data_IF_953070739813
#
_entry.id   IF_953070739813
#
_cell.length_a   1.000
_cell.length_b   1.000
_cell.length_c   1.000
_cell.angle_alpha   90.00
_cell.angle_beta   90.00
_cell.angle_gamma   90.00
#
_symmetry.space_group_name_H-M   'P 1'
#
loop_
_entity.id
_entity.type
_entity.pdbx_description
1 polymer ?
#
# COMPACT_ATOMS: atom_id res chain seq x y z
N UNK A 1 50.13 59.11 43.45
CA UNK A 1 48.76 59.58 42.87
C UNK A 1 48.67 58.87 41.20
N UNK A 2 48.48 57.77 40.91
CA UNK A 2 48.78 58.09 39.75
C UNK A 2 47.26 57.15 39.29
N UNK A 3 46.59 57.73 37.72
CA UNK A 3 45.52 57.77 37.21
C UNK A 3 45.57 56.71 36.41
N UNK A 4 44.75 55.24 36.84
CA UNK A 4 44.85 54.42 35.43
C UNK A 4 43.60 54.41 34.93
N UNK A 5 43.89 54.85 33.48
CA UNK A 5 42.50 54.90 32.62
C UNK A 5 42.55 53.48 31.95
N UNK A 6 41.44 52.69 31.89
CA UNK A 6 40.89 51.60 31.23
C UNK A 6 40.24 51.94 29.97
N UNK A 7 41.19 51.27 29.01
CA UNK A 7 40.41 51.68 27.67
C UNK A 7 39.54 50.04 27.89
N UNK A 8 38.47 50.46 27.10
CA UNK A 8 37.51 49.02 26.95
C UNK A 8 37.61 49.57 25.20
N UNK A 9 37.53 48.35 24.39
CA UNK A 9 37.69 48.46 22.95
C UNK A 9 36.34 47.95 22.40
N UNK A 10 36.05 49.01 21.26
CA UNK A 10 34.26 48.88 21.01
C UNK A 10 34.89 47.44 20.33
N UNK A 11 34.35 46.37 20.20
CA UNK A 11 33.94 45.42 19.31
C UNK A 11 32.90 45.60 18.36
N UNK A 12 33.34 46.26 17.02
CA UNK A 12 32.82 47.00 15.96
C UNK A 12 31.73 45.26 15.05
N UNK A 13 30.61 44.71 15.50
CA UNK A 13 30.33 43.70 14.83
C UNK A 13 29.55 44.25 13.59
N UNK A 14 30.32 44.23 12.20
CA UNK A 14 30.02 44.49 11.21
C UNK A 14 29.01 43.04 10.67
N UNK A 15 27.89 43.05 10.65
CA UNK A 15 26.64 42.52 9.84
C UNK A 15 27.15 42.40 8.50
N UNK A 16 27.64 41.80 7.67
CA UNK A 16 27.74 41.29 6.40
C UNK A 16 26.35 40.43 6.20
N UNK A 17 25.23 41.85 5.55
CA UNK A 17 24.15 41.23 4.95
C UNK A 17 24.71 40.44 3.71
N UNK A 18 25.07 39.01 3.05
CA UNK A 18 24.85 38.78 2.45
C UNK A 18 24.03 38.61 1.01
N UNK A 19 23.90 39.53 0.39
CA UNK A 19 23.15 40.08 -0.71
C UNK A 19 23.44 38.87 -2.00
N UNK A 20 22.73 37.71 -1.20
CA UNK A 20 22.52 36.69 -2.49
C UNK A 20 21.44 37.36 -3.60
N UNK A 21 22.99 38.01 -4.73
CA UNK A 21 22.49 38.47 -6.05
C UNK A 21 21.13 37.54 -6.72
N UNK A 22 20.07 37.26 -6.52
CA UNK A 22 19.27 36.31 -7.38
C UNK A 22 19.17 36.57 -8.48
N UNK A 23 20.01 36.13 -9.52
CA UNK A 23 20.33 36.25 -11.15
C UNK A 23 18.94 36.19 -11.59
N UNK A 24 18.63 37.15 -12.29
CA UNK A 24 17.53 37.55 -13.75
C UNK A 24 17.25 36.37 -14.08
N UNK A 25 16.03 35.71 -14.13
CA UNK A 25 15.13 34.87 -14.13
C UNK A 25 15.72 35.02 -15.78
N UNK A 26 16.09 34.19 -16.76
CA UNK A 26 16.49 33.56 -17.89
C UNK A 26 15.50 32.93 -18.31
N UNK A 27 14.81 33.83 -19.75
CA UNK A 27 13.78 33.12 -20.28
C UNK A 27 14.71 32.22 -21.43
N UNK A 28 14.44 31.05 -21.59
CA UNK A 28 15.19 30.18 -22.32
C UNK A 28 13.68 29.65 -23.28
N UNK A 29 14.25 29.00 -24.69
CA UNK A 29 13.30 28.27 -25.21
C UNK A 29 13.58 26.66 -25.71
N UNK A 30 12.40 26.15 -24.99
CA UNK A 30 13.10 24.93 -25.46
C UNK A 30 11.65 23.97 -26.38
N UNK A 31 12.37 23.71 -27.44
CA UNK A 31 11.35 22.97 -28.20
C UNK A 31 10.11 24.49 -28.68
N UNK A 32 8.80 23.85 -28.73
CA UNK A 32 7.64 24.73 -28.50
C UNK A 32 7.30 25.46 -27.23
N UNK A 33 7.98 25.10 -26.21
CA UNK A 33 7.90 25.95 -24.87
C UNK A 33 8.95 27.25 -24.79
N UNK A 34 8.16 27.99 -23.88
CA UNK A 34 9.25 29.01 -22.91
C UNK A 34 9.28 28.93 -21.44
N UNK A 35 10.51 28.86 -21.48
CA UNK A 35 10.57 27.81 -19.37
C UNK A 35 11.67 29.25 -19.20
N UNK A 36 11.07 29.55 -18.36
CA UNK A 36 11.84 30.38 -16.57
C UNK A 36 11.62 29.15 -15.63
N UNK A 37 12.74 29.51 -14.84
CA UNK A 37 13.03 29.22 -13.31
C UNK A 37 12.74 30.28 -12.10
N UNK A 38 11.86 29.97 -11.49
CA UNK A 38 12.54 31.28 -10.74
C UNK A 38 12.42 30.23 -9.30
N UNK A 39 13.66 30.90 -8.29
CA UNK A 39 13.83 30.47 -6.99
C UNK A 39 13.67 31.40 -5.75
N UNK A 40 13.49 30.83 -4.44
CA UNK A 40 13.23 31.67 -3.54
C UNK A 40 13.53 30.57 -2.50
N UNK A 41 13.07 31.12 -1.18
CA UNK A 41 13.94 30.40 0.33
C UNK A 41 12.97 30.99 1.25
N UNK A 42 12.87 30.32 2.29
CA UNK A 42 12.18 31.03 3.84
C UNK A 42 12.43 30.48 4.73
N UNK A 43 12.92 31.03 5.71
CA UNK A 43 13.49 30.39 7.18
C UNK A 43 12.22 29.21 7.74
N UNK A 44 12.33 28.13 8.23
CA UNK A 44 11.33 27.49 8.80
C UNK A 44 11.64 27.24 9.83
N UNK A 45 10.35 27.17 11.07
CA UNK A 45 10.59 27.01 12.38
C UNK A 45 10.81 25.15 12.43
N UNK A 46 11.39 24.65 13.12
CA UNK A 46 11.35 22.82 13.40
C UNK A 46 10.22 22.29 13.61
N UNK A 47 8.86 23.01 14.59
CA UNK A 47 7.87 22.70 14.61
C UNK A 47 6.74 23.06 13.59
N UNK A 48 7.37 23.92 12.45
CA UNK A 48 6.19 24.33 11.32
C UNK A 48 5.90 23.18 10.93
N UNK A 49 4.69 23.16 10.43
CA UNK A 49 3.74 22.66 9.23
C UNK A 49 3.58 23.10 7.64
N UNK A 50 4.08 22.30 7.17
CA UNK A 50 3.68 22.95 5.73
C UNK A 50 2.35 22.65 4.63
N UNK A 51 1.93 23.53 4.24
CA UNK A 51 0.80 23.20 3.11
C UNK A 51 1.07 23.96 1.88
N UNK A 52 1.29 22.90 0.63
CA UNK A 52 1.30 22.71 -0.80
C UNK A 52 -0.05 22.91 -1.22
N UNK A 53 -0.19 23.67 -2.62
CA UNK A 53 -1.21 24.10 -3.17
C UNK A 53 -0.79 24.04 -4.49
N UNK A 54 -1.14 23.18 -5.65
CA UNK A 54 -0.42 23.36 -6.97
C UNK A 54 -1.47 23.26 -7.59
N UNK A 55 -0.97 23.42 -8.79
CA UNK A 55 -2.03 22.76 -10.35
C UNK A 55 -1.44 21.80 -10.95
N UNK A 56 0.70 21.64 -11.01
CA UNK A 56 1.31 21.28 -11.55
C UNK A 56 2.50 20.14 -10.90
N UNK A 57 3.17 19.64 -11.12
CA UNK A 57 4.03 18.58 -10.46
C UNK A 57 4.48 19.24 -9.04
N UNK A 58 4.23 18.58 -8.59
CA UNK A 58 5.19 18.63 -6.96
C UNK A 58 6.59 17.82 -6.29
N UNK A 59 7.54 18.11 -6.50
CA UNK A 59 8.33 17.28 -5.99
C UNK A 59 8.70 18.15 -4.32
N UNK A 60 8.96 17.06 -3.41
CA UNK A 60 9.36 17.21 -2.30
C UNK A 60 10.79 16.73 -1.72
N UNK A 61 11.53 17.18 -1.46
CA UNK A 61 13.12 16.57 -0.91
C UNK A 61 13.20 16.83 0.66
N UNK A 62 13.69 16.45 1.90
CA UNK A 62 13.77 16.37 3.18
C UNK A 62 15.30 16.45 2.99
N UNK A 63 16.10 17.29 3.57
CA UNK A 63 16.95 18.12 3.90
C UNK A 63 17.52 18.40 5.22
N UNK A 64 18.93 18.28 5.95
CA UNK A 64 19.00 18.83 7.13
C UNK A 64 18.79 20.33 6.36
N UNK A 65 18.69 20.81 7.94
CA UNK A 65 18.78 22.80 8.63
C UNK A 65 17.64 22.98 8.16
N UNK A 66 17.43 23.94 8.60
CA UNK A 66 16.52 24.98 9.45
C UNK A 66 15.28 25.40 8.16
N UNK A 67 15.96 25.80 6.92
CA UNK A 67 15.73 26.59 5.86
C UNK A 67 14.58 25.53 4.62
N UNK A 68 13.79 26.13 4.54
CA UNK A 68 12.75 25.53 3.24
C UNK A 68 13.23 26.45 1.53
N UNK A 69 13.55 25.97 1.08
CA UNK A 69 13.71 26.53 -0.47
C UNK A 69 13.03 25.89 -1.92
N UNK A 70 12.94 26.84 -2.80
CA UNK A 70 12.13 26.13 -3.47
C UNK A 70 12.31 26.44 -5.13
N UNK A 71 11.65 26.15 -6.28
CA UNK A 71 11.86 26.09 -7.34
C UNK A 71 11.01 25.97 -8.21
N UNK A 72 10.40 26.91 -8.90
CA UNK A 72 9.23 27.05 -9.71
C UNK A 72 9.65 26.93 -11.13
N UNK A 73 9.54 25.85 -12.06
CA UNK A 73 9.79 25.63 -13.57
C UNK A 73 8.48 25.76 -14.17
N UNK A 74 8.52 26.83 -14.80
CA UNK A 74 7.52 27.57 -15.59
C UNK A 74 7.34 27.31 -16.60
N UNK A 75 6.43 27.10 -17.76
CA UNK A 75 6.75 26.57 -19.25
C UNK A 75 5.29 27.21 -19.73
N UNK A 76 5.26 27.78 -20.91
CA UNK A 76 4.60 28.29 -21.45
C UNK A 76 4.27 28.27 -22.91
N UNK A 77 3.08 28.26 -23.58
CA UNK A 77 3.66 28.15 -25.43
C UNK A 77 3.26 29.50 -25.73
N UNK A 78 3.81 30.29 -26.43
CA UNK A 78 3.61 31.37 -27.27
C UNK A 78 4.76 31.80 -28.47
N UNK A 79 4.01 32.44 -29.53
CA UNK A 79 4.78 32.82 -30.79
C UNK A 79 5.86 34.06 -30.14
N UNK A 80 6.22 34.72 -29.55
CA UNK A 80 7.09 35.92 -29.11
C UNK A 80 8.01 35.72 -27.65
N UNK A 81 9.16 36.31 -27.37
CA UNK A 81 9.32 35.98 -26.29
C UNK A 81 8.16 37.79 -25.31
N UNK A 82 7.69 38.25 -25.54
CA UNK A 82 6.72 39.23 -25.12
C UNK A 82 5.59 38.63 -25.09
N UNK A 83 4.83 38.09 -25.18
CA UNK A 83 3.71 37.24 -25.04
C UNK A 83 4.17 35.84 -23.91
N UNK A 84 5.26 35.67 -24.11
CA UNK A 84 6.04 34.55 -23.43
C UNK A 84 6.32 34.72 -21.63
N UNK A 85 6.45 36.29 -21.47
CA UNK A 85 6.87 37.05 -20.54
C UNK A 85 5.07 37.09 -19.84
N UNK A 86 4.56 37.89 -20.42
CA UNK A 86 3.49 38.21 -20.02
C UNK A 86 2.54 36.85 -19.37
N UNK A 87 2.69 35.50 -20.09
CA UNK A 87 2.11 34.70 -19.43
C UNK A 87 2.55 33.73 -18.43
N UNK A 88 4.42 34.30 -18.29
CA UNK A 88 4.83 33.40 -17.32
C UNK A 88 5.30 34.60 -15.81
N UNK A 89 4.25 35.91 -16.45
CA UNK A 89 4.37 36.44 -14.73
C UNK A 89 2.64 36.47 -14.30
N UNK A 90 1.81 35.54 -14.65
CA UNK A 90 0.52 35.23 -14.41
C UNK A 90 0.92 34.19 -13.43
N UNK A 91 2.22 33.27 -13.42
CA UNK A 91 3.02 32.23 -12.07
C UNK A 91 3.89 32.99 -10.94
N UNK A 92 3.74 32.46 -9.96
CA UNK A 92 4.36 32.75 -8.72
C UNK A 92 3.88 31.71 -7.82
N UNK A 93 5.01 31.81 -6.63
CA UNK A 93 4.91 31.41 -5.18
C UNK A 93 4.79 32.38 -4.17
N UNK A 94 3.44 31.86 -4.11
CA UNK A 94 2.95 33.07 -2.35
C UNK A 94 2.90 32.10 -1.19
N UNK A 95 3.76 32.49 -0.17
CA UNK A 95 4.45 32.07 1.11
C UNK A 95 3.77 32.70 1.93
N UNK A 96 2.51 32.35 2.87
CA UNK A 96 2.09 32.71 4.18
C UNK A 96 2.33 32.10 5.09
N UNK A 97 2.54 32.88 6.49
CA UNK A 97 2.35 32.50 7.66
C UNK A 97 1.29 32.44 8.55
N UNK A 98 0.96 31.35 8.80
CA UNK A 98 -0.39 31.42 9.60
C UNK A 98 0.36 31.00 11.37
N UNK A 99 -0.33 31.56 12.46
CA UNK A 99 -0.67 31.27 13.72
C UNK A 99 1.13 30.69 14.24
N UNK A 100 2.14 31.12 13.41
CA UNK A 100 3.32 31.32 13.72
C UNK A 100 4.15 29.68 13.50
N UNK A 101 3.08 28.63 12.97
CA UNK A 101 3.53 27.31 13.04
C UNK A 101 2.81 26.95 12.12
N UNK A 102 2.71 27.60 10.96
CA UNK A 102 1.94 26.44 9.72
C UNK A 102 2.77 27.69 8.43
N UNK A 103 3.04 27.07 7.45
CA UNK A 103 3.03 27.65 6.21
C UNK A 103 2.75 27.52 5.10
N UNK A 104 2.27 28.21 4.33
CA UNK A 104 1.15 27.87 3.06
C UNK A 104 1.98 28.89 2.02
N UNK A 105 2.29 27.39 1.02
CA UNK A 105 2.59 27.70 -0.11
C UNK A 105 1.43 27.35 -1.17
N UNK A 106 1.32 28.35 -1.97
CA UNK A 106 0.55 28.37 -3.20
C UNK A 106 1.11 28.85 -4.47
N UNK A 107 0.94 27.82 -5.24
CA UNK A 107 1.47 28.30 -6.69
C UNK A 107 0.30 29.00 -8.04
N UNK A 108 0.58 30.26 -8.22
CA UNK A 108 -0.59 30.72 -8.64
C UNK A 108 -1.06 30.39 -10.02
N UNK A 109 -1.92 30.77 -10.56
CA UNK A 109 -2.54 30.14 -11.81
C UNK A 109 -2.36 30.83 -13.10
N UNK A 110 -1.99 30.23 -14.09
CA UNK A 110 -1.75 31.39 -15.35
C UNK A 110 -1.94 30.31 -16.37
N UNK A 111 -1.59 30.70 -18.00
CA UNK A 111 -2.17 29.68 -19.20
C UNK A 111 -0.59 28.99 -19.35
N UNK A 112 -0.05 27.66 -18.92
CA UNK A 112 0.86 26.74 -18.65
C UNK A 112 0.85 26.33 -17.68
N UNK A 113 2.23 25.09 -17.63
CA UNK A 113 2.66 24.01 -16.86
C UNK A 113 3.77 25.01 -15.35
N UNK A 114 3.40 24.58 -14.75
CA UNK A 114 4.06 25.40 -13.59
C UNK A 114 4.42 24.01 -12.51
N UNK A 115 6.00 23.59 -12.86
CA UNK A 115 6.21 22.50 -11.71
C UNK A 115 6.79 22.81 -10.57
N UNK A 116 6.98 22.76 -9.44
CA UNK A 116 6.91 22.87 -7.93
C UNK A 116 7.97 21.67 -7.51
N UNK A 117 9.37 22.31 -7.04
CA UNK A 117 10.27 21.30 -6.57
C UNK A 117 10.82 22.30 -5.17
N UNK A 118 10.80 21.31 -3.91
CA UNK A 118 10.93 22.33 -2.38
C UNK A 118 11.83 21.28 -1.84
N UNK A 119 12.62 21.76 -1.28
CA UNK A 119 13.74 21.28 -0.42
C UNK A 119 13.67 21.61 1.01
N UNK A 120 12.99 21.32 1.70
CA UNK A 120 12.89 21.60 3.18
C UNK A 120 13.34 20.77 4.23
N UNK A 121 13.22 21.45 5.55
CA UNK A 121 13.55 20.18 6.94
C UNK A 121 13.03 19.04 6.80
N UNK A 122 13.70 17.94 6.62
CA UNK A 122 13.41 16.75 6.69
C UNK A 122 12.61 16.59 7.99
N UNK A 123 12.97 17.45 9.07
CA UNK A 123 12.07 16.58 10.45
C UNK A 123 10.81 17.40 10.54
N UNK A 124 10.04 18.07 9.84
CA UNK A 124 9.16 18.77 9.41
C UNK A 124 8.01 17.95 9.45
N UNK A 125 7.05 18.02 11.17
CA UNK A 125 6.47 17.29 11.56
C UNK A 125 5.32 16.81 10.31
N UNK A 126 5.09 17.87 10.09
CA UNK A 126 3.38 17.66 9.06
C UNK A 126 3.46 18.42 7.89
N UNK A 127 3.55 17.69 6.79
CA UNK A 127 3.31 18.25 5.18
C UNK A 127 2.00 17.82 4.47
N UNK A 128 1.04 18.71 4.28
CA UNK A 128 0.40 18.51 3.26
C UNK A 128 0.30 18.97 2.04
N UNK A 129 0.03 18.48 0.89
CA UNK A 129 0.16 18.55 -0.63
C UNK A 129 -0.87 18.11 -0.93
N UNK A 130 -1.63 19.59 -2.00
CA UNK A 130 -2.84 19.30 -2.81
C UNK A 130 -2.54 19.54 -4.39
N UNK A 131 -2.42 18.95 -5.17
CA UNK A 131 -2.60 19.57 -6.72
C UNK A 131 -3.79 19.11 -7.62
N UNK A 132 -4.10 19.32 -8.50
CA UNK A 132 -5.35 19.37 -9.14
C UNK A 132 -5.34 18.21 -10.30
N UNK A 133 -3.79 18.50 -10.99
CA UNK A 133 -3.44 17.98 -11.86
C UNK A 133 -2.26 16.89 -12.28
N UNK A 134 -1.00 17.71 -11.46
CA UNK A 134 0.20 17.09 -11.71
C UNK A 134 0.45 16.15 -10.43
N UNK A 135 1.39 15.37 -11.14
CA UNK A 135 2.44 14.12 -10.46
C UNK A 135 2.98 14.85 -9.06
N UNK A 136 2.79 14.02 -7.79
CA UNK A 136 3.22 14.37 -6.53
C UNK A 136 4.67 13.28 -5.94
N UNK A 137 5.40 13.49 -6.02
CA UNK A 137 6.95 13.12 -5.31
C UNK A 137 7.27 13.63 -3.77
N UNK A 138 7.37 12.91 -3.07
CA UNK A 138 8.04 12.83 -1.86
C UNK A 138 9.08 12.57 -1.39
N UNK A 139 9.95 12.57 -0.88
CA UNK A 139 11.41 11.77 -0.42
C UNK A 139 11.99 12.17 0.71
N UNK A 140 12.72 11.31 1.90
CA UNK A 140 13.48 11.90 2.70
C UNK A 140 12.99 12.37 4.22
N UNK A 141 11.81 12.28 3.83
CA UNK A 141 11.13 13.12 5.28
C UNK A 141 10.63 12.05 6.35
N UNK A 142 10.93 12.89 7.83
CA UNK A 142 10.91 12.34 9.09
C UNK A 142 9.07 12.09 9.51
N UNK A 143 8.57 13.50 9.13
CA UNK A 143 7.24 13.34 9.43
C UNK A 143 5.64 12.75 8.81
N UNK A 144 4.64 13.15 9.23
CA UNK A 144 3.39 12.94 8.57
C UNK A 144 3.31 13.48 7.16
N UNK A 145 2.86 12.87 6.52
CA UNK A 145 2.64 13.48 4.74
C UNK A 145 1.46 13.16 4.58
N UNK A 146 0.50 14.67 4.03
CA UNK A 146 -1.23 14.01 2.88
C UNK A 146 -0.76 14.95 2.09
N UNK A 147 -0.95 13.59 0.83
CA UNK A 147 -0.98 14.09 -0.11
C UNK A 147 -2.20 13.94 -1.21
N UNK A 148 -2.54 14.96 -2.09
CA UNK A 148 -4.30 14.68 -2.82
C UNK A 148 -3.92 15.42 -4.23
N UNK A 149 -3.99 14.64 -5.16
CA UNK A 149 -4.01 14.82 -6.43
C UNK A 149 -5.13 14.40 -7.13
N UNK A 150 -5.67 15.43 -8.63
CA UNK A 150 -6.78 15.40 -9.19
C UNK A 150 -6.02 14.05 -10.17
N UNK A 151 -5.22 14.00 -10.41
CA UNK A 151 -4.73 12.98 -11.33
C UNK A 151 -3.42 11.93 -11.78
N UNK A 152 -2.31 12.78 -11.03
CA UNK A 152 -1.38 12.34 -10.88
C UNK A 152 -0.70 11.22 -10.39
N UNK A 153 0.73 10.94 -10.61
CA UNK A 153 1.13 10.02 -9.79
C UNK A 153 1.66 10.54 -8.89
N UNK A 154 1.52 9.71 -7.44
CA UNK A 154 2.28 9.52 -6.76
C UNK A 154 3.24 8.85 -6.27
N UNK A 155 4.52 9.30 -5.58
CA UNK A 155 5.71 8.66 -5.09
C UNK A 155 6.32 9.10 -4.21
N UNK A 156 6.62 7.90 -3.38
CA UNK A 156 6.41 8.45 -1.79
C UNK A 156 7.95 7.19 -1.21
N UNK A 157 9.41 7.90 -1.28
CA UNK A 157 10.17 7.14 -0.77
C UNK A 157 11.00 7.59 0.11
N UNK A 158 11.55 6.55 1.42
CA UNK A 158 12.44 7.21 2.71
C UNK A 158 11.67 8.15 3.28
N UNK A 159 10.24 7.73 4.22
CA UNK A 159 9.51 8.17 4.90
C UNK A 159 9.47 7.55 6.09
N UNK A 160 9.58 8.47 7.09
CA UNK A 160 9.76 7.49 7.97
C UNK A 160 8.00 7.95 9.17
N UNK A 161 7.35 8.94 8.89
CA UNK A 161 5.91 9.01 9.07
C UNK A 161 4.96 8.60 8.60
N UNK A 162 3.72 8.61 8.80
CA UNK A 162 2.71 8.07 8.21
C UNK A 162 1.98 9.01 7.00
N UNK A 163 1.88 8.00 6.06
CA UNK A 163 1.18 8.71 4.75
C UNK A 163 -0.25 8.41 4.88
N UNK A 164 -0.99 9.65 4.03
CA UNK A 164 -2.34 9.11 3.54
C UNK A 164 -1.88 9.65 2.17
N UNK A 165 -2.43 9.12 0.56
CA UNK A 165 -2.29 9.63 -0.44
C UNK A 165 -3.44 9.52 -0.92
N UNK A 166 -3.77 9.92 -1.90
CA UNK A 166 -4.86 10.49 -2.60
C UNK A 166 -5.00 10.56 -3.51
N UNK A 167 -5.63 9.78 -4.99
CA UNK A 167 -5.17 10.34 -6.30
C UNK A 167 -6.32 9.96 -7.05
N UNK A 168 -7.29 10.70 -7.71
CA UNK A 168 -8.32 10.08 -8.42
C UNK A 168 -7.68 9.41 -9.96
N UNK A 169 -7.22 8.97 -10.60
CA UNK A 169 -6.48 7.86 -11.35
C UNK A 169 -5.11 7.68 -11.22
N UNK A 170 -4.45 8.33 -11.10
CA UNK A 170 -2.73 8.00 -11.01
C UNK A 170 -2.52 7.19 -10.01
N UNK A 171 -1.06 6.04 -10.57
CA UNK A 171 -0.70 5.26 -9.83
C UNK A 171 0.05 5.81 -8.65
N UNK A 172 0.35 4.87 -7.46
CA UNK A 172 0.89 4.69 -6.21
C UNK A 172 2.15 4.25 -6.16
N UNK A 173 3.82 4.60 -5.65
CA UNK A 173 4.55 3.92 -5.87
C UNK A 173 5.01 4.43 -4.61
N UNK A 174 5.09 3.30 -3.79
CA UNK A 174 5.88 3.52 -2.21
C UNK A 174 6.74 2.70 -1.92
N UNK A 175 8.71 3.19 -2.02
CA UNK A 175 9.25 2.58 -1.90
C UNK A 175 9.50 2.21 0.02
N UNK A 176 10.59 3.01 0.74
CA UNK A 176 10.11 2.55 2.12
C UNK A 176 9.63 3.31 3.09
N UNK A 177 9.33 2.68 3.52
CA UNK A 177 7.75 3.92 4.80
C UNK A 177 8.34 3.35 6.13
N UNK A 178 8.58 4.24 6.81
CA UNK A 178 8.51 3.62 8.25
C UNK A 178 7.35 3.56 9.26
N UNK A 179 6.74 4.36 8.66
CA UNK A 179 5.04 4.44 9.69
C UNK A 179 4.24 3.79 8.42
N UNK A 180 2.78 3.97 8.75
CA UNK A 180 2.17 3.65 7.95
C UNK A 180 1.43 4.21 7.33
N UNK A 181 0.33 3.03 6.19
CA UNK A 181 0.41 3.77 4.64
C UNK A 181 -1.39 3.82 4.43
N UNK A 182 -1.83 4.58 4.21
CA UNK A 182 -3.17 4.74 3.67
C UNK A 182 -3.39 5.38 2.49
N UNK A 183 -3.75 4.65 1.34
CA UNK A 183 -3.73 5.15 -0.16
C UNK A 183 -4.82 4.23 -1.04
N UNK A 184 -5.75 4.98 -1.35
CA UNK A 184 -6.76 5.25 -2.67
C UNK A 184 -6.14 6.07 -3.66
N UNK A 185 -6.71 4.80 -4.60
CA UNK A 185 -6.95 5.72 -6.07
C UNK A 185 -8.29 5.24 -6.75
N UNK A 186 -8.81 5.71 -7.79
CA UNK A 186 -9.96 5.47 -8.45
C UNK A 186 -9.93 4.36 -9.89
N UNK A 187 -8.29 4.26 -9.89
CA UNK A 187 -7.80 3.33 -11.42
C UNK A 187 -6.56 3.01 -11.35
N UNK A 188 -5.52 3.83 -10.27
CA UNK A 188 -3.97 3.67 -10.55
C UNK A 188 -3.87 2.16 -10.27
N UNK A 189 -2.68 1.73 -9.72
CA UNK A 189 -2.18 0.86 -9.94
C UNK A 189 -1.60 1.13 -8.00
N UNK A 190 -1.46 0.05 -7.54
CA UNK A 190 -0.65 0.91 -6.08
C UNK A 190 0.75 0.06 -5.84
N UNK A 191 1.87 -0.24 -5.55
CA UNK A 191 2.88 -0.61 -5.72
C UNK A 191 3.45 0.04 -4.13
N UNK A 192 3.91 -1.28 -3.22
CA UNK A 192 4.90 -0.88 -2.05
C UNK A 192 6.17 -2.12 -1.98
N UNK A 193 7.22 -1.18 -1.59
CA UNK A 193 8.22 -2.17 -1.36
C UNK A 193 8.39 -2.40 0.08
N UNK A 194 8.26 -1.47 1.20
CA UNK A 194 8.47 -1.91 2.50
C UNK A 194 7.64 -0.62 3.13
N UNK A 195 7.03 -1.27 4.15
CA UNK A 195 6.06 -0.33 5.06
C UNK A 195 5.93 -1.31 6.37
N UNK A 196 6.64 -0.49 7.50
CA UNK A 196 7.05 -0.91 8.32
C UNK A 196 6.03 -0.80 9.55
N UNK A 197 4.67 -0.01 9.20
CA UNK A 197 3.17 0.49 10.14
C UNK A 197 2.38 -0.64 9.21
N UNK A 198 1.17 -0.33 9.38
CA UNK A 198 0.10 -0.84 8.54
C UNK A 198 0.04 -0.44 7.21
N UNK A 199 -0.78 -0.99 6.42
CA UNK A 199 -1.09 -0.57 4.93
C UNK A 199 -2.38 -0.97 4.86
N UNK A 200 -3.03 0.47 4.41
CA UNK A 200 -4.18 -0.06 3.70
C UNK A 200 -4.33 0.62 2.55
N UNK A 201 -4.88 -0.02 1.78
CA UNK A 201 -4.41 0.09 -0.19
C UNK A 201 -5.74 -0.37 -0.82
N UNK A 202 -6.43 1.11 -1.30
CA UNK A 202 -7.69 1.05 -2.20
C UNK A 202 -7.55 1.29 -3.11
N UNK A 203 -7.76 0.59 -4.62
CA UNK A 203 -8.57 0.81 -5.71
C UNK A 203 -9.53 0.85 -6.66
N UNK A 204 -9.96 1.56 -7.50
CA UNK A 204 -10.98 1.13 -8.00
C UNK A 204 -10.96 -0.42 -8.94
N UNK A 205 -9.71 -0.29 -9.63
CA UNK A 205 -9.73 -1.09 -10.95
C UNK A 205 -7.80 -1.52 -11.57
N UNK A 206 -7.14 -0.48 -10.14
CA UNK A 206 -5.84 -1.25 -10.76
C UNK A 206 -5.31 -2.33 -9.24
N UNK A 207 -3.86 -2.91 -9.68
CA UNK A 207 -3.66 -4.37 -9.25
C UNK A 207 -2.99 -3.04 -8.00
N UNK A 208 -3.01 -4.08 -6.82
CA UNK A 208 -2.19 -4.18 -5.52
C UNK A 208 -1.47 -5.19 -5.46
N UNK A 209 -0.04 -4.43 -5.24
CA UNK A 209 1.36 -5.49 -4.73
C UNK A 209 2.54 -4.61 -4.00
N UNK A 210 2.22 -5.71 -2.97
CA UNK A 210 3.10 -5.44 -1.75
C UNK A 210 4.37 -6.52 -1.58
N UNK A 211 5.39 -5.62 -1.58
CA UNK A 211 6.59 -6.89 -0.55
C UNK A 211 7.15 -7.34 0.36
N UNK A 212 7.52 -5.99 0.98
CA UNK A 212 7.07 -6.28 2.59
C UNK A 212 6.30 -4.90 3.11
N UNK A 213 5.36 -5.61 4.24
CA UNK A 213 3.93 -4.97 5.23
C UNK A 213 4.45 -5.71 6.47
N UNK A 214 5.05 -5.00 7.72
CA UNK A 214 5.62 -5.53 8.63
C UNK A 214 3.87 -5.26 9.88
N UNK A 215 3.09 -4.99 9.63
CA UNK A 215 1.96 -4.31 10.08
C UNK A 215 1.01 -5.25 9.48
N UNK A 216 -0.83 -4.81 10.00
CA UNK A 216 -1.91 -5.23 9.63
C UNK A 216 -1.95 -4.66 7.67
N UNK A 217 -2.22 -5.84 6.94
CA UNK A 217 -2.47 -5.26 5.52
C UNK A 217 -4.12 -5.48 5.17
N UNK A 218 -4.58 -4.23 4.44
CA UNK A 218 -6.18 -4.27 4.29
C UNK A 218 -5.87 -3.94 2.46
N UNK A 219 -5.93 -4.69 1.51
CA UNK A 219 -6.29 -4.71 0.03
C UNK A 219 -7.61 -4.60 0.12
N UNK A 220 -7.90 -3.79 -1.10
CA UNK A 220 -9.16 -3.65 -1.74
C UNK A 220 -9.17 -3.32 -3.19
N UNK A 221 -9.86 -4.02 -3.89
CA UNK A 221 -9.39 -3.60 -5.06
C UNK A 221 -10.95 -3.92 -6.09
N UNK A 222 -11.75 -3.45 -6.98
CA UNK A 222 -12.97 -3.98 -7.86
C UNK A 222 -12.65 -4.60 -8.72
N UNK A 223 -11.66 -4.64 -9.04
CA UNK A 223 -10.60 -5.78 -10.81
C UNK A 223 -10.01 -6.42 -10.87
N UNK A 224 -8.63 -5.53 -10.13
CA UNK A 224 -7.47 -5.91 -9.99
C UNK A 224 -7.10 -6.77 -9.51
N UNK A 225 -5.66 -7.31 -9.49
CA UNK A 225 -5.25 -8.63 -8.69
C UNK A 225 -4.43 -8.10 -7.29
N UNK A 226 -4.59 -8.70 -6.07
CA UNK A 226 -4.35 -8.53 -4.77
C UNK A 226 -2.70 -9.28 -4.59
N UNK A 227 -1.60 -9.26 -4.73
CA UNK A 227 0.06 -9.93 -4.38
C UNK A 227 0.71 -9.67 -2.94
N UNK A 228 0.85 -9.62 -2.08
CA UNK A 228 1.17 -9.40 -0.78
C UNK A 228 2.50 -10.55 -0.94
N UNK A 229 3.48 -10.09 -1.10
CA UNK A 229 4.50 -10.72 -0.56
C UNK A 229 4.95 -11.45 0.98
N UNK A 230 5.06 -10.88 1.70
CA UNK A 230 4.89 -11.24 2.85
C UNK A 230 4.42 -9.92 4.06
N UNK A 231 3.89 -10.54 5.27
CA UNK A 231 3.40 -9.63 5.86
C UNK A 231 3.16 -10.11 6.78
N UNK A 232 3.88 -9.08 8.13
CA UNK A 232 4.48 -8.97 9.55
C UNK A 232 2.97 -9.53 10.42
N UNK A 233 2.08 -9.23 10.02
CA UNK A 233 0.75 -9.48 10.35
C UNK A 233 -0.59 -10.60 10.13
N UNK A 234 -1.76 -10.28 10.38
CA UNK A 234 -2.65 -10.58 9.23
C UNK A 234 -3.22 -9.68 7.65
N UNK A 235 -3.54 -10.62 6.93
CA UNK A 235 -3.46 -10.29 6.00
C UNK A 235 -5.22 -10.24 5.83
N UNK A 236 -6.14 -9.23 5.14
CA UNK A 236 -7.72 -8.61 4.42
C UNK A 236 -7.59 -8.28 3.19
N UNK A 237 -7.63 -8.92 2.10
CA UNK A 237 -7.67 -9.35 0.82
C UNK A 237 -9.12 -8.95 0.06
N UNK A 238 -9.55 -8.00 -0.59
CA UNK A 238 -10.43 -8.37 -1.44
C UNK A 238 -10.69 -7.71 -2.66
N UNK A 239 -10.93 -8.52 -3.73
CA UNK A 239 -11.25 -8.15 -5.03
C UNK A 239 -12.95 -9.07 -5.54
N UNK A 240 -13.07 -7.57 -6.56
CA UNK A 240 -14.10 -8.13 -7.56
C UNK A 240 -13.97 -9.52 -8.64
N UNK A 241 -12.47 -9.32 -9.18
CA UNK A 241 -12.09 -10.32 -10.24
C UNK A 241 -10.72 -10.90 -10.36
N UNK A 242 -9.74 -10.07 -9.77
CA UNK A 242 -8.88 -10.59 -10.04
C UNK A 242 -8.38 -11.53 -9.05
N UNK A 243 -7.07 -12.26 -8.99
CA UNK A 243 -6.61 -13.67 -8.02
C UNK A 243 -6.20 -12.58 -7.07
N UNK A 244 -5.81 -13.57 -5.79
CA UNK A 244 -5.42 -12.96 -4.95
C UNK A 244 -4.52 -14.07 -4.20
N UNK A 245 -2.83 -13.48 -4.39
CA UNK A 245 -1.91 -14.01 -3.97
C UNK A 245 -1.09 -13.70 -2.47
N UNK A 246 -1.36 -14.03 -1.19
CA UNK A 246 -0.51 -14.19 -0.35
C UNK A 246 0.60 -15.18 -0.17
N UNK A 247 1.98 -14.53 -0.11
CA UNK A 247 2.80 -15.46 0.10
C UNK A 247 2.90 -15.89 1.60
N UNK A 248 3.35 -15.11 2.26
CA UNK A 248 3.67 -15.24 3.87
C UNK A 248 2.74 -14.26 4.49
N UNK A 249 2.02 -14.90 5.44
CA UNK A 249 1.12 -13.86 6.46
C UNK A 249 1.84 -14.38 8.05
N UNK A 250 2.09 -13.60 9.15
CA UNK A 250 2.42 -14.42 10.00
C UNK A 250 0.87 -13.90 11.16
N UNK A 251 0.06 -14.18 10.46
CA UNK A 251 -1.30 -13.99 11.07
C UNK A 251 -2.21 -14.52 10.56
N UNK A 252 -3.61 -14.22 10.19
CA UNK A 252 -4.88 -14.57 10.12
C UNK A 252 -4.97 -14.20 8.44
N UNK A 253 -5.06 -14.91 7.28
CA UNK A 253 -5.37 -14.31 6.33
C UNK A 253 -7.02 -14.34 6.00
N UNK A 254 -7.60 -12.91 5.42
CA UNK A 254 -8.95 -13.14 4.96
C UNK A 254 -9.31 -12.83 3.99
N UNK A 255 -9.66 -13.62 2.82
CA UNK A 255 -9.61 -13.21 1.53
C UNK A 255 -10.92 -13.48 0.80
N UNK A 256 -11.55 -12.50 0.06
CA UNK A 256 -12.95 -12.64 -0.38
C UNK A 256 -12.30 -11.99 -1.34
N UNK A 257 -13.23 -12.88 -2.97
CA UNK A 257 -12.96 -13.22 -4.32
C UNK A 257 -14.26 -12.92 -4.86
N UNK A 258 -14.48 -12.73 -5.93
CA UNK A 258 -15.76 -13.07 -6.56
C UNK A 258 -15.65 -13.54 -8.01
N UNK A 259 -14.32 -13.83 -8.39
CA UNK A 259 -13.87 -14.49 -9.62
C UNK A 259 -12.73 -15.04 -9.58
N UNK A 260 -11.66 -14.76 -9.12
CA UNK A 260 -10.21 -14.97 -9.80
C UNK A 260 -9.83 -15.91 -8.20
N UNK A 261 -8.86 -16.87 -8.48
CA UNK A 261 -7.80 -17.98 -7.75
C UNK A 261 -7.78 -16.97 -6.33
N UNK A 262 -7.66 -18.12 -5.44
CA UNK A 262 -6.88 -17.47 -4.15
C UNK A 262 -5.52 -18.54 -3.81
N UNK A 263 -4.91 -17.91 -3.52
CA UNK A 263 -3.02 -18.26 -2.86
C UNK A 263 -2.74 -17.83 -1.87
N UNK A 264 -2.85 -18.90 -1.15
CA UNK A 264 -2.03 -18.48 0.19
C UNK A 264 -0.86 -19.99 0.50
N UNK A 265 0.31 -19.07 0.92
CA UNK A 265 1.56 -19.66 0.64
C UNK A 265 1.99 -20.14 2.22
N UNK A 266 1.62 -19.38 2.95
CA UNK A 266 2.13 -19.63 4.13
C UNK A 266 0.84 -18.33 5.32
N UNK A 267 0.03 -19.12 6.10
CA UNK A 267 -0.51 -18.35 7.39
C UNK A 267 -0.46 -18.91 8.67
N UNK A 268 -1.48 -18.18 9.51
CA UNK A 268 -1.80 -19.17 10.87
C UNK A 268 -2.64 -19.38 10.84
N UNK A 269 -3.73 -19.10 9.72
CA UNK A 269 -4.91 -19.25 9.90
C UNK A 269 -5.55 -18.86 8.45
N UNK A 270 -6.79 -19.59 7.46
CA UNK A 270 -7.28 -18.82 6.79
C UNK A 270 -8.80 -18.77 6.57
N UNK A 271 -9.40 -17.61 6.51
CA UNK A 271 -11.30 -17.36 5.83
C UNK A 271 -11.19 -16.60 4.63
N UNK A 272 -11.84 -17.47 3.91
CA UNK A 272 -11.85 -17.49 2.35
C UNK A 272 -13.39 -17.77 1.90
N UNK A 273 -13.76 -17.04 1.11
CA UNK A 273 -15.03 -16.61 0.42
C UNK A 273 -14.58 -16.50 -0.74
N UNK A 274 -14.72 -17.58 -1.54
CA UNK A 274 -14.87 -17.17 -3.33
C UNK A 274 -15.84 -17.72 -3.87
N UNK A 275 -16.33 -16.87 -5.14
CA UNK A 275 -17.31 -17.29 -5.93
C UNK A 275 -16.96 -18.22 -6.84
N UNK A 276 -15.97 -17.91 -7.59
CA UNK A 276 -14.97 -18.65 -8.50
C UNK A 276 -14.08 -18.82 -8.52
N UNK A 277 -13.14 -19.70 -9.22
CA UNK A 277 -11.95 -20.02 -8.91
C UNK A 277 -11.87 -21.09 -7.73
N UNK A 278 -10.15 -21.59 -8.24
CA UNK A 278 -9.85 -22.50 -7.07
C UNK A 278 -9.18 -21.85 -5.96
N UNK A 279 -8.76 -22.52 -4.76
CA UNK A 279 -8.46 -22.47 -3.61
C UNK A 279 -7.11 -22.73 -3.11
N UNK A 280 -5.84 -22.41 -3.20
CA UNK A 280 -4.51 -23.17 -3.17
C UNK A 280 -4.28 -22.38 -1.64
N UNK A 281 -4.30 -23.55 -0.65
CA UNK A 281 -3.75 -22.88 0.77
C UNK A 281 -2.46 -23.89 0.89
N UNK A 282 -1.34 -23.49 1.07
CA UNK A 282 -0.02 -23.72 1.28
C UNK A 282 0.17 -23.66 2.76
N UNK A 283 0.86 -24.54 3.67
CA UNK A 283 1.38 -24.38 5.30
C UNK A 283 0.87 -23.53 5.88
N UNK A 284 -0.76 -23.98 5.94
CA UNK A 284 -1.48 -23.08 6.99
C UNK A 284 -1.52 -23.83 8.38
N UNK A 285 -1.17 -22.72 9.51
CA UNK A 285 -0.54 -24.27 11.11
C UNK A 285 -1.80 -23.84 11.85
N UNK A 286 -2.87 -23.23 11.15
CA UNK A 286 -4.24 -23.19 12.13
C UNK A 286 -5.68 -23.03 11.66
N UNK A 287 -6.81 -22.92 11.69
CA UNK A 287 -7.97 -22.82 11.61
C UNK A 287 -7.97 -22.27 10.08
N UNK A 288 -8.84 -23.41 9.26
CA UNK A 288 -9.12 -23.10 7.76
C UNK A 288 -10.68 -23.36 7.63
N UNK A 289 -11.12 -22.12 7.04
CA UNK A 289 -12.51 -21.83 6.62
C UNK A 289 -12.46 -21.47 5.37
N UNK A 290 -12.89 -22.47 4.32
CA UNK A 290 -13.10 -21.86 3.21
C UNK A 290 -14.08 -22.48 2.19
N UNK A 291 -15.07 -21.54 1.81
CA UNK A 291 -15.96 -21.62 0.69
C UNK A 291 -15.82 -21.00 -0.63
N UNK A 292 -16.11 -21.79 -1.51
CA UNK A 292 -15.94 -21.14 -3.13
C UNK A 292 -17.19 -22.30 -3.60
N UNK A 293 -17.79 -21.57 -4.41
CA UNK A 293 -18.83 -22.10 -5.28
C UNK A 293 -19.00 -22.85 -6.56
N UNK A 294 -18.18 -22.26 -6.79
CA UNK A 294 -17.21 -23.06 -8.58
C UNK A 294 -15.62 -22.74 -8.16
N UNK A 295 -15.12 -23.93 -7.87
CA UNK A 295 -13.74 -23.93 -7.67
C UNK A 295 -12.73 -25.77 -7.21
N UNK A 296 -12.37 -26.02 -7.57
CA UNK A 296 -11.32 -26.75 -6.67
C UNK A 296 -10.58 -26.34 -4.98
N UNK A 297 -10.35 -26.83 -4.26
CA UNK A 297 -9.76 -26.29 -2.96
C UNK A 297 -8.71 -27.82 -2.63
N UNK A 298 -7.11 -26.79 -2.68
CA UNK A 298 -6.05 -27.45 -2.13
C UNK A 298 -5.97 -27.18 -1.05
N UNK A 299 -5.57 -27.78 0.48
CA UNK A 299 -5.42 -27.24 1.48
C UNK A 299 -4.52 -28.11 2.54
N UNK A 300 -3.07 -27.41 2.05
CA UNK A 300 -2.25 -28.19 3.01
C UNK A 300 -1.74 -27.79 4.14
N UNK A 301 -2.30 -29.03 5.35
CA UNK A 301 -1.58 -28.24 7.02
C UNK A 301 -0.45 -28.50 7.49
N UNK A 302 -0.50 -27.83 9.02
CA UNK A 302 0.69 -27.61 9.52
C UNK A 302 0.51 -28.10 10.56
N UNK A 303 1.51 -28.67 11.27
CA UNK A 303 0.98 -29.10 12.85
C UNK A 303 1.54 -27.16 13.44
N UNK A 304 1.21 -26.88 15.11
CA UNK A 304 2.05 -25.90 15.39
C UNK A 304 1.29 -24.92 16.21
N UNK A 305 0.04 -24.38 15.67
CA UNK A 305 -0.87 -23.46 16.30
C UNK A 305 -2.21 -24.67 16.84
N UNK A 306 -2.64 -24.03 17.95
CA UNK A 306 -3.80 -24.15 17.97
C UNK A 306 -4.79 -24.13 16.78
N UNK A 307 -5.57 -25.15 16.72
CA UNK A 307 -6.62 -25.33 15.46
C UNK A 307 -7.80 -25.48 16.19
N UNK A 308 -8.59 -24.72 15.54
CA UNK A 308 -9.97 -24.76 16.15
C UNK A 308 -10.89 -25.40 14.94
N UNK A 309 -12.31 -26.26 15.19
CA UNK A 309 -13.17 -25.99 14.02
C UNK A 309 -13.02 -25.62 12.80
N UNK A 310 -12.19 -26.94 11.86
CA UNK A 310 -12.23 -26.02 10.25
C UNK A 310 -13.46 -26.34 9.50
N UNK A 311 -13.64 -25.54 8.48
CA UNK A 311 -14.81 -26.06 7.40
C UNK A 311 -14.31 -25.71 6.07
N UNK A 312 -14.02 -26.71 5.26
CA UNK A 312 -13.91 -26.47 3.10
C UNK A 312 -15.02 -27.19 2.88
N UNK A 313 -15.40 -25.97 1.89
CA UNK A 313 -17.19 -26.71 1.27
C UNK A 313 -16.69 -25.80 -0.32
N UNK A 314 -17.24 -26.62 -1.32
CA UNK A 314 -17.20 -26.36 -2.44
C UNK A 314 -18.31 -26.66 -3.82
N UNK A 315 -19.35 -25.87 -4.15
CA UNK A 315 -20.16 -26.33 -4.95
C UNK A 315 -20.03 -27.09 -6.07
N UNK A 316 -18.76 -27.02 -6.72
CA UNK A 316 -18.22 -27.60 -7.76
C UNK A 316 -17.02 -27.55 -7.81
N UNK A 317 -16.34 -28.94 -8.24
CA UNK A 317 -14.54 -29.15 -7.63
C UNK A 317 -14.48 -29.80 -6.97
N UNK A 318 -13.12 -30.42 -7.46
CA UNK A 318 -12.54 -31.55 -5.96
C UNK A 318 -11.97 -30.50 -4.67
N UNK A 319 -11.73 -31.31 -3.77
CA UNK A 319 -11.15 -30.90 -2.35
C UNK A 319 -10.02 -31.91 -2.08
N UNK A 320 -8.83 -31.30 -2.16
CA UNK A 320 -7.78 -32.11 -1.00
C UNK A 320 -7.33 -31.42 0.19
N UNK A 321 -7.11 -32.40 1.06
CA UNK A 321 -6.85 -31.88 2.47
C UNK A 321 -5.85 -32.50 2.52
N UNK A 322 -4.50 -32.04 2.41
CA UNK A 322 -3.25 -32.84 3.29
C UNK A 322 -2.81 -32.49 4.38
N UNK A 323 -2.79 -34.19 4.91
CA UNK A 323 -2.77 -34.05 6.70
C UNK A 323 -1.42 -34.09 7.12
N UNK A 324 -0.40 -33.58 7.90
CA UNK A 324 0.78 -33.84 8.26
C UNK A 324 0.39 -35.15 9.33
N UNK A 325 1.78 -36.00 9.70
CA UNK A 325 1.64 -37.48 10.70
C UNK A 325 1.36 -36.93 12.08
N UNK A 326 1.69 -35.79 12.71
CA UNK A 326 2.01 -34.60 13.52
C UNK A 326 0.81 -33.98 13.77
N UNK A 327 -0.15 -33.57 13.23
CA UNK A 327 -1.26 -33.12 13.16
C UNK A 327 -2.57 -34.17 13.55
N UNK A 328 -3.10 -34.15 15.05
CA UNK A 328 -4.21 -34.81 14.82
C UNK A 328 -5.64 -33.68 14.43
N UNK A 329 -6.66 -34.46 14.01
CA UNK A 329 -8.22 -33.84 13.58
C UNK A 329 -8.94 -34.89 13.67
N UNK A 330 -10.08 -34.62 13.86
CA UNK A 330 -11.18 -35.57 13.13
C UNK A 330 -11.78 -35.01 12.37
N UNK A 331 -11.91 -36.02 11.58
CA UNK A 331 -12.71 -35.98 9.58
C UNK A 331 -14.26 -36.05 9.59
N UNK A 332 -15.09 -35.20 9.65
CA UNK A 332 -16.14 -35.26 9.07
C UNK A 332 -16.48 -35.13 7.87
N UNK A 333 -16.12 -35.37 6.95
CA UNK A 333 -16.83 -35.08 5.29
C UNK A 333 -17.99 -35.91 5.01
N UNK A 334 -18.71 -34.80 3.83
CA UNK A 334 -19.68 -35.50 3.19
C UNK A 334 -20.12 -35.21 1.50
N UNK A 335 -20.11 -35.42 0.87
CA UNK A 335 -20.27 -35.74 -0.85
C UNK A 335 -21.51 -36.27 -1.76
N UNK A 336 -22.23 -35.40 -2.52
CA UNK A 336 -23.36 -35.73 -3.47
C UNK A 336 -22.93 -37.40 -3.90
N UNK A 337 -24.04 -38.64 -3.76
CA UNK A 337 -23.53 -39.70 -4.45
C UNK A 337 -23.77 -39.24 -6.13
N UNK A 338 -23.06 -39.87 -6.89
CA UNK A 338 -23.10 -39.82 -8.24
C UNK A 338 -22.91 -41.17 -8.89
N UNK A 339 -24.26 -41.79 -8.83
CA UNK A 339 -24.40 -42.71 -9.44
C UNK A 339 -23.90 -43.78 -8.08
N UNK A 340 -23.22 -44.73 -8.69
CA UNK A 340 -22.67 -45.80 -7.54
C UNK A 340 -21.15 -45.28 -7.61
N UNK A 341 -20.60 -44.45 -7.75
CA UNK A 341 -19.14 -43.73 -6.93
C UNK A 341 -19.09 -43.16 -6.24
N UNK A 342 -18.22 -43.68 -4.93
CA UNK A 342 -18.14 -42.91 -4.31
C UNK A 342 -16.98 -41.96 -4.38
N UNK A 343 -17.57 -40.49 -4.06
CA UNK A 343 -16.99 -39.51 -4.28
C UNK A 343 -15.81 -39.11 -2.91
N UNK A 344 -15.25 -39.85 -1.78
CA UNK A 344 -14.06 -39.52 -0.74
C UNK A 344 -13.34 -40.82 -0.82
N UNK A 345 -12.09 -40.33 -1.16
CA UNK A 345 -10.85 -41.55 -1.35
C UNK A 345 -9.95 -40.70 -0.28
N UNK A 346 -9.56 -41.69 1.15
CA UNK A 346 -8.92 -41.48 2.03
C UNK A 346 -7.70 -42.18 2.09
N UNK A 347 -6.19 -42.00 2.18
CA UNK A 347 -5.15 -42.29 2.89
C UNK A 347 -5.35 -42.81 4.27
N UNK A 348 -5.93 -42.31 4.85
CA UNK A 348 -6.39 -42.96 6.66
C UNK A 348 -6.95 -43.96 6.75
N UNK A 349 -6.92 -45.36 7.31
CA UNK A 349 -7.63 -46.13 7.41
C UNK A 349 -8.40 -46.21 8.44
N UNK A 350 -8.21 -45.46 9.50
CA UNK A 350 -9.42 -44.99 10.26
C UNK A 350 -10.37 -44.44 10.35
N UNK A 351 -10.09 -43.92 9.06
CA UNK A 351 -11.70 -43.04 8.09
C UNK A 351 -13.11 -43.91 7.11
N UNK A 352 -13.84 -44.16 8.22
CA UNK A 352 -15.08 -45.13 7.61
C UNK A 352 -15.80 -44.14 6.57
N UNK A 353 -15.85 -44.56 5.31
CA UNK A 353 -16.63 -44.52 4.26
C UNK A 353 -17.82 -45.41 4.37
N UNK A 354 -19.12 -44.16 4.19
CA UNK A 354 -20.57 -44.90 3.78
C UNK A 354 -21.66 -44.47 2.94
N UNK A 355 -22.42 -44.91 2.94
CA UNK A 355 -23.47 -43.84 2.08
C UNK A 355 -24.91 -44.24 3.02
N UNK A 356 -24.94 -42.70 3.20
CA UNK A 356 -26.21 -42.37 3.90
C UNK A 356 -26.97 -41.19 3.35
N UNK A 357 -28.29 -41.52 3.47
CA UNK A 357 -29.42 -40.57 2.96
C UNK A 357 -29.19 -40.22 1.60
N UNK A 358 -28.75 -40.94 0.72
CA UNK A 358 -27.78 -40.46 -1.04
C UNK A 358 -26.71 -39.57 -0.63
N UNK A 359 -26.26 -39.34 0.32
CA UNK A 359 -24.68 -39.08 0.49
C UNK A 359 -23.46 -40.11 0.20
N UNK A 360 -22.48 -39.56 -0.07
CA UNK A 360 -21.08 -40.03 0.90
C UNK A 360 -20.91 -39.96 1.69
N UNK A 361 -20.55 -39.97 3.51
CA UNK A 361 -20.12 -39.40 4.06
C UNK A 361 -18.84 -40.21 4.71
N UNK A 362 -18.22 -39.68 5.11
CA UNK A 362 -16.40 -40.36 5.74
C UNK A 362 -16.22 -39.55 7.11
N UNK A 363 -16.22 -40.12 8.10
CA UNK A 363 -16.22 -40.07 9.75
C UNK A 363 -14.99 -40.74 10.54
N UNK A 364 -13.87 -40.41 11.09
CA UNK A 364 -13.24 -41.16 11.72
C UNK A 364 -11.87 -39.98 11.80
N UNK A 365 -11.07 -40.27 12.96
CA UNK A 365 -9.86 -39.80 13.42
C UNK A 365 -8.74 -39.96 12.71
N UNK A 366 -8.12 -39.09 12.49
CA UNK A 366 -6.55 -38.87 12.07
C UNK A 366 -5.61 -38.72 13.02
N UNK A 367 -4.53 -39.23 13.35
CA UNK A 367 -3.81 -39.50 14.03
C UNK A 367 -3.75 -38.50 15.21
N UNK A 368 -4.75 -39.69 15.75
CA UNK A 368 -5.17 -39.75 17.37
C UNK A 368 -6.52 -38.77 17.66
N UNK A 369 -7.17 -37.95 16.90
CA UNK A 369 -8.23 -37.35 16.98
C UNK A 369 -8.01 -35.86 17.22
N UNK A 370 -8.87 -34.71 17.20
CA UNK A 370 -8.86 -33.37 17.68
C UNK A 370 -10.07 -32.61 17.08
N UNK A 371 -9.42 -31.65 17.12
CA UNK A 371 -10.67 -30.35 16.52
C UNK A 371 -11.17 -31.06 15.03
N UNK A 372 -12.50 -30.58 15.04
CA UNK A 372 -13.29 -31.48 13.75
C UNK A 372 -13.03 -30.54 12.58
N UNK A 373 -12.74 -31.19 11.57
CA UNK A 373 -12.31 -30.95 9.82
C UNK A 373 -13.52 -31.31 9.53
N UNK A 374 -14.40 -30.00 8.98
CA UNK A 374 -15.87 -30.30 7.75
C UNK A 374 -15.22 -30.14 6.77
N UNK A 375 -15.51 -31.31 5.64
CA UNK A 375 -15.56 -31.25 4.47
C UNK A 375 -16.80 -31.40 3.55
N UNK A 376 -17.17 -30.40 2.96
CA UNK A 376 -18.22 -30.77 1.91
C UNK A 376 -18.18 -30.44 0.41
N UNK A 377 -18.76 -31.44 -0.11
CA UNK A 377 -18.67 -31.35 -1.89
C UNK A 377 -20.12 -31.47 -2.30
N UNK A 378 -20.20 -30.80 -3.50
CA UNK A 378 -21.06 -31.22 -4.14
C UNK A 378 -21.03 -31.77 -5.47
N UNK A 379 -20.23 -31.36 -6.45
CA UNK A 379 -19.65 -32.08 -7.63
C UNK A 379 -18.17 -32.72 -7.81
N UNK A 380 -17.59 -32.56 -7.05
CA UNK A 380 -16.00 -32.88 -6.69
C UNK A 380 -15.78 -34.31 -6.64
N UNK A 381 -14.55 -34.96 -6.23
CA UNK A 381 -13.86 -35.79 -5.41
C UNK A 381 -13.19 -35.09 -4.28
N UNK A 382 -13.29 -35.67 -3.23
CA UNK A 382 -12.70 -35.47 -1.71
C UNK A 382 -12.01 -36.11 -1.48
N UNK A 383 -10.52 -35.59 -1.36
CA UNK A 383 -9.52 -36.29 -1.29
C UNK A 383 -8.55 -36.21 -0.08
N UNK A 384 -8.46 -36.68 1.25
CA UNK A 384 -8.13 -37.20 2.60
C UNK A 384 -6.91 -37.54 2.22
N UNK A 385 -5.72 -36.50 2.57
CA UNK A 385 -4.05 -37.57 2.00
C UNK A 385 -3.26 -36.78 3.07
N UNK A 386 -2.20 -38.16 3.09
CA UNK A 386 -1.31 -37.97 4.30
C UNK A 386 -0.58 -37.45 3.18
N UNK A 387 0.45 -36.39 4.00
CA UNK A 387 1.63 -35.51 3.95
C UNK A 387 2.94 -36.54 3.81
N UNK A 388 3.39 -36.52 2.65
CA UNK A 388 4.76 -37.33 2.08
C UNK A 388 6.03 -36.53 2.52
#
# INVERSE_FOLDING_TARGET
MTICSTFRPVILVSSFLSLALAAEPVLTRDGKYWVEVRAGSEAMAPTARLHITARGAVTLNGVPGPELSYTLKIRVKASTAEEARRLIDQFGVRVARQGGNAIYMVVQRGDGMADLQVKMPRGTPETTITTTEGPVAFYDLDGAVQAETGGGAVMADRVNGNIVVRTAGGDIVLGALGGAAKCTTAGGKITATLVRGDAAFETGGGDISAQEVRGLVHATTMAGSIRILNAGSAVIASTGGGPIDVGQAHGVVTARNSGGPVKVGSAEGVRCENAGGGVNLDNISGSVRVTTAIGSIIASLLAGKPMSDSFLSTGGGDITVIIPSNLGVTIKAQNELAGNIRRIVSDFPGISVRVEGGQVVAEGPVNGGGPILRISGTGGTIFIKRQR
#
